data_IF_934758556062
#
_entry.id   IF_934758556062
#
_cell.length_a   1.000
_cell.length_b   1.000
_cell.length_c   1.000
_cell.angle_alpha   90.00
_cell.angle_beta   90.00
_cell.angle_gamma   90.00
#
_symmetry.space_group_name_H-M   'P 1'
#
loop_
_entity.id
_entity.type
_entity.pdbx_description
1 polymer ?
#
# COMPACT_ATOMS: atom_id res chain seq x y z
N UNK A 1 -51.92 -58.44 38.54
CA UNK A 1 -51.36 -57.44 38.24
C UNK A 1 -51.10 -56.32 39.61
N UNK A 2 -49.33 -56.27 39.71
CA UNK A 2 -48.92 -55.52 40.93
C UNK A 2 -49.40 -56.08 42.10
N UNK A 3 -48.32 -56.79 43.02
CA UNK A 3 -47.93 -56.51 44.25
C UNK A 3 -46.77 -55.47 44.61
N UNK A 4 -46.07 -54.90 45.39
CA UNK A 4 -46.29 -55.29 46.77
C UNK A 4 -45.96 -53.97 47.59
N UNK A 5 -46.09 -53.37 48.96
CA UNK A 5 -45.84 -53.04 50.27
C UNK A 5 -44.62 -53.06 50.58
N UNK A 6 -44.16 -51.98 51.27
CA UNK A 6 -43.18 -51.97 52.60
C UNK A 6 -41.69 -52.50 52.16
N UNK A 7 -40.77 -51.78 52.87
CA UNK A 7 -40.43 -50.59 54.10
C UNK A 7 -39.14 -50.72 53.70
N UNK A 8 -38.68 -49.76 54.26
CA UNK A 8 -37.12 -49.56 55.47
C UNK A 8 -35.69 -49.82 54.75
N UNK A 9 -34.91 -49.04 55.06
CA UNK A 9 -33.52 -48.95 55.78
C UNK A 9 -32.12 -49.32 55.15
N UNK A 10 -31.27 -48.69 55.15
CA UNK A 10 -29.84 -48.78 55.72
C UNK A 10 -28.69 -48.91 54.96
N UNK A 11 -27.91 -47.76 54.73
CA UNK A 11 -26.46 -48.00 53.81
C UNK A 11 -25.69 -47.09 53.06
N UNK A 12 -25.14 -46.52 53.92
CA UNK A 12 -23.96 -46.35 53.06
C UNK A 12 -23.24 -43.83 53.14
N UNK A 13 -22.43 -44.27 53.89
CA UNK A 13 -22.06 -42.94 54.06
C UNK A 13 -20.83 -42.71 53.47
N UNK A 14 -20.87 -42.04 52.33
CA UNK A 14 -19.13 -42.05 51.31
C UNK A 14 -19.30 -40.19 51.60
N UNK A 15 -18.76 -39.73 52.68
CA UNK A 15 -17.70 -39.29 52.52
C UNK A 15 -15.87 -39.43 52.43
N UNK A 16 -15.75 -38.85 51.15
CA UNK A 16 -14.13 -39.49 51.36
C UNK A 16 -13.68 -38.84 49.85
N UNK A 17 -14.40 -38.99 48.82
CA UNK A 17 -13.75 -38.80 47.46
C UNK A 17 -14.36 -37.88 46.53
N UNK A 18 -14.25 -36.68 46.79
CA UNK A 18 -14.40 -35.02 46.53
C UNK A 18 -13.10 -34.34 46.67
N UNK A 19 -12.79 -33.91 47.72
CA UNK A 19 -11.81 -32.97 48.54
C UNK A 19 -10.54 -33.46 48.12
N UNK A 20 -9.89 -34.60 47.16
CA UNK A 20 -8.81 -35.21 47.30
C UNK A 20 -8.18 -35.24 45.45
N UNK A 21 -9.08 -35.02 44.81
CA UNK A 21 -8.95 -34.78 43.29
C UNK A 21 -9.04 -33.27 42.89
N UNK A 22 -9.06 -32.42 43.77
CA UNK A 22 -9.80 -31.28 43.80
C UNK A 22 -7.93 -30.33 43.98
N UNK A 23 -7.04 -30.58 44.86
CA UNK A 23 -5.90 -30.07 45.51
C UNK A 23 -4.65 -31.13 44.24
N UNK A 24 -4.89 -32.10 44.03
CA UNK A 24 -3.83 -32.65 43.11
C UNK A 24 -3.91 -31.85 41.77
N UNK A 25 -5.40 -31.03 40.77
CA UNK A 25 -5.36 -30.81 40.21
C UNK A 25 -4.48 -29.07 39.75
N UNK A 26 -4.73 -28.84 41.09
CA UNK A 26 -3.94 -27.37 40.89
C UNK A 26 -2.30 -26.99 41.26
N UNK A 27 -1.85 -28.35 41.15
CA UNK A 27 -0.09 -28.13 41.55
C UNK A 27 0.37 -28.08 39.96
N UNK A 28 -0.32 -28.60 38.96
CA UNK A 28 0.15 -28.74 37.64
C UNK A 28 0.38 -27.21 36.90
N UNK A 29 -0.28 -26.28 36.98
CA UNK A 29 -0.34 -24.86 36.45
C UNK A 29 0.26 -23.85 36.86
N UNK A 30 1.41 -23.57 37.31
CA UNK A 30 2.26 -22.95 37.28
C UNK A 30 3.93 -23.23 36.96
N UNK A 31 3.81 -23.58 36.05
CA UNK A 31 4.55 -23.75 34.80
C UNK A 31 4.45 -21.96 34.46
N UNK A 32 4.96 -21.37 34.99
CA UNK A 32 5.28 -19.75 34.65
C UNK A 32 5.99 -20.26 32.92
N UNK A 33 5.96 -19.91 32.15
CA UNK A 33 6.55 -19.89 30.96
C UNK A 33 7.50 -18.77 31.15
N UNK A 34 8.54 -19.66 32.07
CA UNK A 34 9.73 -19.10 31.66
C UNK A 34 10.70 -18.98 30.17
N UNK A 35 9.85 -18.32 29.36
CA UNK A 35 10.44 -17.90 28.19
C UNK A 35 12.15 -17.92 28.54
N UNK A 36 13.41 -19.19 28.14
CA UNK A 36 14.32 -19.19 28.43
C UNK A 36 15.22 -17.64 27.89
N UNK A 37 15.66 -17.26 28.84
CA UNK A 37 16.71 -16.11 28.68
C UNK A 37 17.20 -15.86 27.45
N UNK A 38 17.96 -17.47 26.83
CA UNK A 38 18.31 -17.73 25.50
C UNK A 38 17.57 -17.35 24.63
N UNK A 39 16.32 -17.69 24.39
CA UNK A 39 15.05 -17.09 23.28
C UNK A 39 14.93 -15.83 23.07
N UNK A 40 15.12 -14.70 24.41
CA UNK A 40 14.67 -13.14 24.38
C UNK A 40 16.07 -12.38 23.74
N UNK A 41 17.18 -13.20 23.84
CA UNK A 41 18.82 -12.92 23.50
C UNK A 41 18.89 -13.33 21.88
N UNK A 42 18.08 -14.20 21.50
CA UNK A 42 18.40 -14.87 19.85
C UNK A 42 17.17 -13.80 19.33
N UNK A 43 15.97 -13.14 20.11
CA UNK A 43 15.30 -12.61 19.38
C UNK A 43 15.96 -11.01 19.11
N UNK A 44 16.68 -10.78 20.61
CA UNK A 44 17.22 -9.49 20.12
C UNK A 44 18.36 -9.30 19.14
N UNK A 45 18.81 -10.69 19.03
CA UNK A 45 20.54 -10.48 18.17
C UNK A 45 19.55 -10.46 16.77
N UNK A 46 18.45 -11.42 16.72
CA UNK A 46 17.73 -11.40 15.36
C UNK A 46 17.01 -9.80 14.99
N UNK A 47 16.81 -9.26 16.33
CA UNK A 47 15.89 -7.62 15.44
C UNK A 47 17.20 -6.90 15.36
N UNK A 48 18.45 -6.71 15.96
CA UNK A 48 19.58 -6.01 15.67
C UNK A 48 20.27 -6.38 14.08
N UNK A 49 20.47 -8.06 14.12
CA UNK A 49 20.34 -8.36 12.15
C UNK A 49 20.08 -7.86 11.36
N UNK A 50 18.32 -7.59 11.76
CA UNK A 50 17.34 -7.18 10.52
C UNK A 50 17.53 -5.76 10.66
N UNK A 51 17.74 -4.83 11.07
CA UNK A 51 18.16 -3.30 11.79
C UNK A 51 19.38 -3.36 10.97
N UNK A 52 20.21 -3.90 11.25
CA UNK A 52 21.64 -3.65 10.35
C UNK A 52 21.86 -4.31 8.95
N UNK A 53 20.99 -5.38 8.94
CA UNK A 53 20.31 -5.47 7.41
C UNK A 53 19.88 -4.62 6.43
N UNK A 54 18.68 -3.52 7.18
CA UNK A 54 18.42 -2.76 6.52
C UNK A 54 18.92 -1.27 6.10
N UNK A 55 19.98 -0.92 7.06
CA UNK A 55 20.73 0.09 7.25
C UNK A 55 21.76 -0.12 5.53
N UNK A 56 22.17 -1.65 5.41
CA UNK A 56 22.84 -1.86 4.59
C UNK A 56 22.26 -1.92 3.16
N UNK A 57 21.01 -1.96 3.23
CA UNK A 57 20.31 -1.99 2.00
C UNK A 57 19.64 -0.80 1.30
N UNK A 58 19.44 0.25 2.72
CA UNK A 58 19.71 1.64 2.85
C UNK A 58 20.68 2.17 1.57
N UNK A 59 21.64 2.15 2.15
CA UNK A 59 23.08 2.28 1.96
C UNK A 59 23.14 1.65 0.43
N UNK A 60 23.27 0.80 0.06
CA UNK A 60 23.31 0.32 -1.41
C UNK A 60 22.54 0.84 -2.55
N UNK A 61 21.17 1.09 -1.98
CA UNK A 61 19.77 1.62 -2.48
C UNK A 61 20.49 3.05 -2.99
N UNK A 62 20.58 3.61 -1.57
CA UNK A 62 21.20 5.60 -2.03
C UNK A 62 22.36 5.83 -2.97
N UNK A 63 23.56 4.52 -2.78
CA UNK A 63 24.49 4.32 -3.96
C UNK A 63 24.29 4.98 -5.39
N UNK A 64 23.21 3.36 -5.54
CA UNK A 64 22.70 3.35 -6.65
C UNK A 64 21.97 3.92 -7.64
N UNK A 65 20.63 4.81 -6.96
CA UNK A 65 20.69 6.09 -7.42
C UNK A 65 21.59 7.41 -7.82
N UNK A 66 22.34 7.32 -6.88
CA UNK A 66 23.51 8.13 -7.25
C UNK A 66 24.06 7.63 -8.57
N UNK A 67 24.34 6.93 -8.72
CA UNK A 67 25.40 6.14 -9.62
C UNK A 67 24.13 6.41 -10.66
N UNK A 68 23.51 6.23 -10.67
CA UNK A 68 22.12 6.26 -12.04
C UNK A 68 22.11 7.71 -11.64
N UNK A 69 21.80 8.63 -11.76
CA UNK A 69 22.08 10.13 -11.88
C UNK A 69 23.41 10.67 -12.41
N UNK A 70 24.45 9.94 -12.35
CA UNK A 70 25.66 10.37 -12.52
C UNK A 70 25.78 9.78 -14.57
N UNK A 71 25.25 8.22 -14.61
CA UNK A 71 25.37 7.58 -15.42
C UNK A 71 24.68 8.11 -16.34
N UNK A 72 22.86 8.96 -16.49
CA UNK A 72 22.63 9.77 -17.01
C UNK A 72 22.87 11.15 -17.40
N UNK A 73 23.60 11.65 -16.48
CA UNK A 73 24.56 13.14 -16.86
C UNK A 73 25.71 12.93 -17.86
N UNK A 74 26.46 11.54 -17.60
CA UNK A 74 27.52 11.43 -18.63
C UNK A 74 27.29 10.59 -20.12
N UNK A 75 25.74 10.35 -20.12
CA UNK A 75 25.33 9.49 -21.20
C UNK A 75 25.08 10.51 -22.14
N UNK A 76 25.03 12.21 -21.79
CA UNK A 76 24.65 13.61 -22.61
C UNK A 76 25.97 13.70 -22.93
N UNK A 77 27.30 13.51 -22.57
CA UNK A 77 28.71 14.56 -22.90
C UNK A 77 29.62 13.37 -23.93
N UNK A 78 28.91 12.35 -24.62
CA UNK A 78 29.60 11.72 -25.58
C UNK A 78 28.96 11.58 -26.83
N UNK A 79 29.58 12.22 -27.81
CA UNK A 79 29.75 12.53 -29.27
C UNK A 79 30.18 10.82 -29.26
N UNK A 80 29.76 9.64 -29.49
CA UNK A 80 29.96 8.69 -29.64
C UNK A 80 31.08 8.86 -31.00
N UNK A 81 31.85 8.37 -31.29
CA UNK A 81 32.66 8.37 -32.74
C UNK A 81 31.54 7.57 -33.26
N UNK A 82 31.33 7.76 -34.64
CA UNK A 82 30.52 7.08 -35.45
C UNK A 82 30.71 5.99 -35.99
N UNK A 83 30.06 4.76 -35.61
CA UNK A 83 30.56 3.64 -35.86
C UNK A 83 29.73 2.71 -34.52
N UNK A 84 29.53 2.70 -33.28
CA UNK A 84 28.84 1.85 -32.40
C UNK A 84 28.32 2.65 -31.14
N UNK A 85 26.61 3.09 -31.71
CA UNK A 85 26.15 3.24 -30.39
C UNK A 85 25.79 1.77 -29.98
N UNK A 86 25.85 1.14 -28.79
CA UNK A 86 25.38 0.14 -28.30
C UNK A 86 24.02 -0.32 -27.94
N UNK A 87 23.40 -1.14 -28.10
CA UNK A 87 21.98 -1.19 -28.50
C UNK A 87 21.41 -0.80 -27.34
N UNK A 88 20.35 -0.52 -27.38
CA UNK A 88 19.66 0.44 -26.22
C UNK A 88 18.70 -0.59 -25.57
N UNK A 89 19.14 -1.44 -24.22
CA UNK A 89 18.33 -2.25 -23.92
C UNK A 89 17.32 -1.50 -22.96
N UNK A 90 16.22 -1.16 -22.93
CA UNK A 90 15.09 -0.58 -22.49
C UNK A 90 14.99 -1.65 -21.12
N UNK A 91 15.00 -3.09 -21.40
CA UNK A 91 14.76 -3.72 -19.51
C UNK A 91 15.94 -3.94 -19.12
N UNK A 92 17.18 -3.81 -19.60
CA UNK A 92 18.00 -3.48 -18.43
C UNK A 92 17.98 -2.13 -17.39
N UNK A 93 17.70 -0.83 -18.51
CA UNK A 93 17.33 0.12 -17.48
C UNK A 93 16.40 0.21 -16.51
N UNK A 94 15.47 -0.54 -17.77
CA UNK A 94 14.31 -0.91 -16.36
C UNK A 94 14.73 -1.29 -14.78
N UNK A 95 15.05 -2.62 -15.13
CA UNK A 95 15.11 -3.07 -14.00
C UNK A 95 16.44 -2.22 -13.06
N UNK A 96 17.11 -2.21 -14.03
CA UNK A 96 18.27 -0.92 -12.49
C UNK A 96 17.51 0.24 -11.38
N UNK A 97 16.53 0.67 -12.41
CA UNK A 97 15.18 1.67 -11.92
C UNK A 97 14.56 0.85 -10.46
N UNK A 98 14.10 0.09 -11.20
CA UNK A 98 13.62 -0.74 -10.21
C UNK A 98 14.07 -1.45 -9.21
N UNK A 99 14.99 -1.74 -8.83
CA UNK A 99 15.88 -2.02 -8.23
C UNK A 99 16.54 -1.44 -7.50
N UNK A 100 16.40 0.27 -7.76
CA UNK A 100 16.72 1.82 -6.45
C UNK A 100 15.81 1.30 -5.44
N UNK A 101 14.26 0.54 -6.32
CA UNK A 101 12.32 0.94 -5.36
C UNK A 101 12.43 2.25 -5.07
N UNK A 102 13.12 3.72 -5.51
CA UNK A 102 13.16 4.52 -4.95
C UNK A 102 11.64 5.60 -6.16
N UNK A 103 11.64 4.84 -7.13
CA UNK A 103 10.34 5.17 -7.65
C UNK A 103 11.03 6.62 -8.84
N UNK A 104 9.84 7.51 -9.10
CA UNK A 104 10.18 8.77 -9.89
C UNK A 104 10.57 9.86 -8.89
N UNK A 105 9.91 10.00 -7.89
CA UNK A 105 10.19 10.92 -7.20
C UNK A 105 11.76 11.06 -6.71
N UNK A 106 12.25 9.56 -6.31
CA UNK A 106 13.49 9.37 -5.85
C UNK A 106 14.63 10.17 -6.91
N UNK A 107 13.90 9.94 -8.35
CA UNK A 107 15.14 10.92 -9.33
C UNK A 107 14.90 11.97 -9.29
N UNK A 108 14.02 12.69 -8.72
CA UNK A 108 13.27 14.06 -9.26
C UNK A 108 14.31 14.85 -7.72
N UNK A 109 14.18 13.97 -6.30
CA UNK A 109 14.74 14.46 -5.22
C UNK A 109 16.42 14.53 -5.43
N UNK A 110 16.96 13.58 -6.17
CA UNK A 110 18.11 13.38 -5.97
C UNK A 110 18.80 14.97 -7.81
N UNK A 111 17.52 15.62 -8.06
CA UNK A 111 18.19 16.44 -8.94
C UNK A 111 18.78 15.84 -10.82
N UNK A 112 18.10 14.60 -10.93
CA UNK A 112 18.66 14.07 -12.46
C UNK A 112 18.10 15.33 -13.52
N UNK A 113 18.93 15.96 -14.38
CA UNK A 113 18.55 16.69 -15.35
C UNK A 113 18.26 16.63 -16.87
N UNK A 114 18.23 14.97 -17.15
CA UNK A 114 17.65 14.36 -17.66
C UNK A 114 16.30 13.17 -17.77
N UNK A 115 15.43 13.28 -18.59
CA UNK A 115 14.59 12.37 -18.10
C UNK A 115 14.93 10.98 -19.10
N UNK A 116 15.21 9.85 -18.45
CA UNK A 116 15.43 8.25 -18.30
C UNK A 116 14.62 7.75 -19.93
N UNK A 117 15.46 7.41 -20.50
CA UNK A 117 14.82 7.10 -21.86
C UNK A 117 13.81 5.79 -21.94
N UNK A 118 13.55 5.20 -20.88
CA UNK A 118 12.41 4.30 -20.64
C UNK A 118 11.30 4.96 -20.19
N UNK A 119 11.43 6.18 -20.49
CA UNK A 119 9.75 7.08 -19.60
C UNK A 119 9.36 7.89 -21.01
N UNK A 120 10.63 7.90 -22.23
CA UNK A 120 10.68 8.74 -23.42
C UNK A 120 9.31 7.92 -24.40
N UNK A 121 7.92 8.17 -24.41
CA UNK A 121 7.42 7.30 -25.27
C UNK A 121 8.26 7.45 -27.01
N UNK A 122 7.78 5.96 -27.24
CA UNK A 122 8.34 6.61 -28.94
C UNK A 122 7.04 7.30 -29.82
N UNK A 123 7.45 7.97 -30.99
CA UNK A 123 7.58 8.81 -31.78
C UNK A 123 5.99 8.02 -32.41
N UNK A 124 5.93 6.82 -32.35
CA UNK A 124 4.88 5.69 -33.03
C UNK A 124 3.31 5.67 -32.09
N UNK A 125 4.01 5.94 -30.69
CA UNK A 125 2.67 6.12 -29.66
C UNK A 125 2.35 7.73 -29.59
N UNK A 126 3.44 8.54 -29.80
CA UNK A 126 3.00 9.92 -29.74
C UNK A 126 2.05 10.41 -31.23
N UNK A 127 2.14 9.89 -32.15
CA UNK A 127 1.46 10.17 -33.47
C UNK A 127 -0.21 10.04 -33.15
N UNK A 128 -0.24 8.80 -32.74
CA UNK A 128 -2.25 8.51 -32.19
C UNK A 128 -2.52 9.54 -31.31
N UNK A 129 -2.22 10.57 -30.42
CA UNK A 129 -2.46 11.66 -29.16
C UNK A 129 -1.81 12.82 -30.11
N UNK A 130 -1.66 12.73 -31.23
CA UNK A 130 -1.24 14.49 -31.74
C UNK A 130 -2.06 14.52 -32.59
N UNK A 131 -2.66 13.77 -33.48
CA UNK A 131 -3.77 13.49 -34.80
C UNK A 131 -5.43 13.70 -34.15
N UNK A 132 -5.23 13.76 -32.69
CA UNK A 132 -6.26 14.45 -31.78
C UNK A 132 -6.20 16.02 -31.99
N UNK A 133 -6.96 16.73 -32.61
CA UNK A 133 -6.74 17.83 -32.74
C UNK A 133 -7.50 18.65 -31.27
N UNK A 134 -7.12 19.76 -30.76
CA UNK A 134 -7.94 19.95 -29.55
C UNK A 134 -9.45 20.77 -29.72
N UNK A 135 -9.54 19.76 -29.84
CA UNK A 135 -11.39 19.65 -29.71
C UNK A 135 -11.21 20.58 -28.42
N UNK A 136 -12.31 22.10 -28.27
CA UNK A 136 -12.58 22.11 -26.83
C UNK A 136 -13.17 21.77 -26.29
N UNK A 137 -12.95 20.79 -25.34
CA UNK A 137 -13.19 19.49 -24.91
C UNK A 137 -14.00 20.46 -23.40
N UNK A 138 -15.24 20.65 -23.06
CA UNK A 138 -15.45 21.19 -21.87
C UNK A 138 -16.09 20.13 -21.41
N UNK A 139 -15.31 19.69 -20.13
CA UNK A 139 -16.01 18.72 -19.06
C UNK A 139 -17.32 18.93 -18.61
N UNK A 140 -17.91 17.95 -19.15
CA UNK A 140 -19.31 18.35 -17.88
C UNK A 140 -19.49 18.61 -16.86
N UNK A 141 -20.26 19.27 -15.99
CA UNK A 141 -20.13 19.34 -14.62
C UNK A 141 -21.62 19.33 -14.29
N UNK A 142 -21.77 18.14 -12.98
CA UNK A 142 -23.24 17.75 -13.30
C UNK A 142 -23.21 18.36 -11.76
N UNK A 143 -24.18 19.27 -11.15
CA UNK A 143 -24.89 19.94 -9.75
C UNK A 143 -25.74 18.94 -9.16
N UNK A 144 -25.46 18.13 -8.23
CA UNK A 144 -25.71 17.36 -7.22
C UNK A 144 -26.81 18.21 -5.85
N UNK A 145 -26.92 19.75 -5.81
CA UNK A 145 -27.49 20.58 -5.34
C UNK A 145 -29.16 19.87 -5.40
N UNK A 146 -29.55 19.68 -4.22
CA UNK A 146 -30.90 19.26 -3.67
C UNK A 146 -31.06 17.64 -3.86
N UNK A 147 -29.91 17.28 -4.62
CA UNK A 147 -30.56 15.74 -4.93
C UNK A 147 -31.36 14.77 -3.77
N UNK A 148 -31.36 15.50 -2.62
CA UNK A 148 -32.24 14.51 -1.57
C UNK A 148 -33.61 14.94 -1.58
N UNK A 149 -34.24 15.63 -2.98
CA UNK A 149 -35.17 16.33 -3.13
C UNK A 149 -35.95 15.60 -4.07
N UNK A 150 -37.02 15.18 -4.43
CA UNK A 150 -38.08 14.38 -5.09
C UNK A 150 -38.32 15.19 -6.53
N UNK A 151 -38.43 16.02 -6.89
CA UNK A 151 -38.06 17.31 -7.93
C UNK A 151 -37.17 17.16 -8.50
N UNK A 152 -35.47 17.68 -8.19
CA UNK A 152 -34.55 17.63 -9.01
C UNK A 152 -33.84 16.32 -9.22
N UNK A 153 -33.94 15.30 -7.84
CA UNK A 153 -33.42 13.54 -8.20
C UNK A 153 -33.55 12.96 -9.50
N UNK A 154 -34.57 13.21 -10.07
CA UNK A 154 -34.95 12.89 -11.13
C UNK A 154 -34.17 13.22 -12.54
N UNK A 155 -34.13 14.46 -12.68
CA UNK A 155 -33.34 15.36 -13.23
C UNK A 155 -31.97 15.19 -13.19
N UNK A 156 -31.59 15.24 -11.73
CA UNK A 156 -29.55 14.73 -11.96
C UNK A 156 -29.91 13.25 -12.22
N UNK A 157 -30.52 12.42 -11.91
CA UNK A 157 -30.28 10.80 -12.50
C UNK A 157 -30.16 10.91 -13.99
N UNK A 158 -31.33 11.21 -14.40
CA UNK A 158 -31.26 11.39 -15.84
C UNK A 158 -29.73 12.32 -16.70
N UNK A 159 -29.43 13.51 -15.65
CA UNK A 159 -28.12 13.95 -16.30
C UNK A 159 -26.65 12.73 -16.33
N UNK A 160 -26.86 12.45 -15.22
CA UNK A 160 -25.63 11.34 -14.49
C UNK A 160 -26.05 9.63 -15.93
N UNK A 161 -27.20 9.65 -16.56
CA UNK A 161 -26.92 8.29 -16.82
C UNK A 161 -26.84 9.34 -18.35
N UNK A 162 -27.47 10.35 -18.71
CA UNK A 162 -26.51 10.83 -20.40
C UNK A 162 -25.06 10.93 -20.53
N UNK A 163 -24.58 11.46 -19.33
CA UNK A 163 -22.82 12.13 -19.36
C UNK A 163 -22.43 10.15 -19.41
N UNK A 164 -23.11 9.26 -18.58
CA UNK A 164 -21.93 8.21 -18.91
C UNK A 164 -21.94 7.54 -19.81
N UNK A 165 -23.13 7.91 -20.58
CA UNK A 165 -24.02 7.03 -21.84
C UNK A 165 -23.18 7.45 -23.02
N UNK A 166 -22.54 8.89 -23.28
CA UNK A 166 -22.06 9.63 -24.55
C UNK A 166 -20.48 9.80 -24.13
N UNK A 167 -20.11 10.21 -22.77
CA UNK A 167 -19.13 10.81 -22.64
C UNK A 167 -18.16 9.90 -21.69
N UNK A 168 -18.53 9.16 -20.98
CA UNK A 168 -18.25 8.19 -19.82
C UNK A 168 -17.36 9.01 -18.31
N UNK A 169 -17.26 10.11 -18.79
CA UNK A 169 -16.73 11.14 -17.84
C UNK A 169 -17.36 12.09 -17.28
N UNK A 170 -17.28 13.14 -16.32
CA UNK A 170 -17.41 13.94 -15.86
C UNK A 170 -17.33 14.27 -14.90
N UNK A 171 -17.24 15.92 -14.29
CA UNK A 171 -16.85 16.38 -12.72
C UNK A 171 -18.51 16.46 -12.07
N UNK A 172 -18.25 16.87 -10.90
CA UNK A 172 -19.30 16.56 -9.95
C UNK A 172 -19.29 18.03 -9.01
N UNK A 173 -20.60 18.79 -8.89
CA UNK A 173 -20.79 20.44 -8.28
C UNK A 173 -21.36 19.65 -7.03
N UNK A 174 -21.50 20.37 -5.90
CA UNK A 174 -22.30 19.98 -4.54
C UNK A 174 -22.62 18.97 -4.40
N UNK A 175 -21.51 18.20 -4.70
CA UNK A 175 -21.46 16.86 -4.12
C UNK A 175 -21.38 16.65 -2.02
N UNK A 176 -21.90 17.14 -1.29
CA UNK A 176 -22.05 17.29 0.05
C UNK A 176 -20.72 17.06 0.55
N UNK A 177 -19.60 16.85 0.16
CA UNK A 177 -18.29 16.67 0.74
C UNK A 177 -17.75 18.38 1.22
N UNK A 178 -17.67 18.15 2.55
CA UNK A 178 -16.77 19.61 3.01
C UNK A 178 -15.47 20.06 1.97
N UNK A 179 -15.40 21.16 1.27
CA UNK A 179 -13.69 21.69 0.77
C UNK A 179 -12.92 21.64 1.85
N UNK A 180 -12.57 21.44 3.16
CA UNK A 180 -12.25 21.19 3.97
C UNK A 180 -11.56 19.84 4.11
N UNK A 181 -12.16 19.33 3.80
CA UNK A 181 -12.01 17.18 4.00
C UNK A 181 -11.10 17.44 2.47
N UNK A 182 -11.27 17.81 1.18
CA UNK A 182 -11.06 17.58 0.44
C UNK A 182 -9.21 18.09 0.43
N UNK A 183 -9.49 19.31 0.56
CA UNK A 183 -7.74 19.66 0.98
C UNK A 183 -7.55 19.60 1.68
N UNK A 184 -7.53 18.76 3.15
CA UNK A 184 -7.02 17.87 3.89
C UNK A 184 -6.60 16.32 3.54
N UNK A 185 -7.35 15.66 2.32
CA UNK A 185 -6.70 14.87 1.85
C UNK A 185 -5.43 15.21 1.49
N UNK A 186 -5.86 16.06 0.15
CA UNK A 186 -4.83 16.31 -0.73
C UNK A 186 -3.30 16.54 -0.09
N UNK A 187 -3.68 17.51 0.87
CA UNK A 187 -2.45 17.66 1.93
C UNK A 187 -1.58 16.35 2.74
N UNK A 188 -2.62 15.55 3.15
CA UNK A 188 -2.35 13.83 3.73
C UNK A 188 -1.97 13.62 2.71
N UNK A 189 -1.96 13.36 1.51
CA UNK A 189 -1.54 12.67 0.52
C UNK A 189 -0.09 12.96 -0.31
N UNK A 190 0.16 14.78 -0.09
CA UNK A 190 1.30 15.60 -0.31
C UNK A 190 2.15 14.74 0.82
N UNK A 191 2.19 15.07 2.37
CA UNK A 191 2.35 14.76 3.77
C UNK A 191 3.20 13.34 3.09
N UNK A 192 2.62 12.34 2.90
CA UNK A 192 2.51 11.15 2.83
C UNK A 192 3.92 10.89 1.63
N UNK A 193 3.58 11.34 0.69
CA UNK A 193 5.15 11.49 -0.46
C UNK A 193 5.95 11.95 -0.30
N UNK A 194 5.89 12.99 0.66
CA UNK A 194 6.72 14.12 1.05
C UNK A 194 8.13 13.38 1.95
N UNK A 195 7.97 12.14 2.67
CA UNK A 195 8.05 11.07 3.82
C UNK A 195 9.29 10.83 3.10
N UNK A 196 10.50 10.58 3.75
CA UNK A 196 11.78 9.56 3.59
C UNK A 196 10.87 8.34 2.77
N UNK A 197 11.86 8.23 1.73
CA UNK A 197 11.29 6.55 1.03
C UNK A 197 11.48 5.74 1.86
N UNK A 198 12.26 5.47 2.74
CA UNK A 198 12.06 4.20 3.56
C UNK A 198 10.75 4.17 4.65
N UNK A 199 10.35 5.48 4.67
CA UNK A 199 9.12 5.03 5.87
C UNK A 199 8.24 4.96 4.65
N UNK A 200 8.03 4.93 3.52
CA UNK A 200 6.82 4.25 2.51
C UNK A 200 7.36 3.37 1.86
N UNK A 201 8.00 1.94 2.18
CA UNK A 201 8.36 0.81 1.96
C UNK A 201 7.26 0.19 2.62
#
# INVERSE_FOLDING_TARGET
MFTPKKDYIDGGNDHGVSEKVELEMKASENTQKVVPVEQEKEELINEVLKASLEEVNYSIRKSSIIEMKQTMDITSAGEFPAGIVPAYDRMKELKVFDDTKAGVKGLVDVGVVKVPRIFIQSPEELTEEIDSHPTYFEVLVIDLDGINKDDPHKEIVDQVRAASEMWGFFEVGHHGIPLSMMAEMTEGIRRFNEQDHEVKK
#
